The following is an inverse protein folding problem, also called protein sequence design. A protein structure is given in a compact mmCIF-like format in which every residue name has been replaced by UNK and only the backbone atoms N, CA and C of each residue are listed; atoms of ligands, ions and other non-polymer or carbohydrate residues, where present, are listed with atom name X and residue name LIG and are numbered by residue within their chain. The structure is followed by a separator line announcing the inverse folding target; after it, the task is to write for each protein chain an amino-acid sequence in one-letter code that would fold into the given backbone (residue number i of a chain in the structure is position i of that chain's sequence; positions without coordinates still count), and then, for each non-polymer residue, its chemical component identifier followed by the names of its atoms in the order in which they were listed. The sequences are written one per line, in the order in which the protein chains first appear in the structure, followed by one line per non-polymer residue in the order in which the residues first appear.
data_IF_770364234513
#
_entry.id   IF_770364234513
#
_cell.length_a   1.000
_cell.length_b   1.000
_cell.length_c   1.000
_cell.angle_alpha   90.00
_cell.angle_beta   90.00
_cell.angle_gamma   90.00
#
_symmetry.space_group_name_H-M   'P 1'
#
loop_
_entity.id
_entity.type
_entity.pdbx_description
1 polymer ?
#
# COMPACT_ATOMS: atom_id res chain seq x y z
N UNK A 1 -18.98 -10.53 -0.51
CA UNK A 1 -18.21 -10.64 -1.14
C UNK A 1 -18.90 -10.54 -2.74
N UNK A 2 -20.00 -11.41 -3.14
CA UNK A 2 -20.79 -10.24 -4.24
C UNK A 2 -21.39 -8.95 -4.30
N UNK A 3 -21.23 -8.73 -2.98
CA UNK A 3 -21.03 -7.03 -2.77
C UNK A 3 -20.09 -6.04 -3.07
N UNK A 4 -18.91 -6.92 -2.72
CA UNK A 4 -18.03 -6.13 -3.17
C UNK A 4 -17.72 -6.35 -4.53
N UNK A 5 -17.87 -7.24 -5.37
CA UNK A 5 -18.26 -6.82 -6.68
C UNK A 5 -18.75 -6.34 -7.19
N UNK A 6 -20.21 -6.10 -6.91
CA UNK A 6 -21.44 -5.05 -7.28
C UNK A 6 -20.40 -3.36 -6.74
N UNK A 7 -20.58 -3.12 -5.64
CA UNK A 7 -19.68 -2.04 -5.36
C UNK A 7 -18.38 -1.23 -6.28
N UNK A 8 -17.71 -2.57 -6.55
CA UNK A 8 -16.82 -1.76 -7.13
C UNK A 8 -16.92 -2.02 -8.93
N UNK A 9 -17.93 -2.70 -9.31
CA UNK A 9 -18.73 -2.30 -10.60
C UNK A 9 -19.44 -0.74 -10.43
N UNK A 10 -20.08 -0.65 -9.62
CA UNK A 10 -20.49 1.11 -9.36
C UNK A 10 -19.64 1.84 -9.26
N UNK A 11 -18.77 1.72 -8.39
CA UNK A 11 -17.13 2.41 -8.53
C UNK A 11 -16.29 2.69 -9.44
N UNK A 12 -16.32 2.18 -11.00
CA UNK A 12 -15.73 1.80 -11.76
C UNK A 12 -15.85 3.35 -12.54
N UNK A 13 -14.24 3.53 -12.87
CA UNK A 13 -14.37 4.66 -14.10
C UNK A 13 -13.87 3.96 -14.98
N UNK A 14 -13.85 4.21 -16.22
CA UNK A 14 -13.12 4.76 -17.37
C UNK A 14 -11.61 5.86 -17.16
N UNK A 15 -10.86 4.80 -17.95
CA UNK A 15 -9.35 5.65 -18.22
C UNK A 15 -9.70 6.90 -19.19
N UNK A 16 -9.41 7.59 -18.46
CA UNK A 16 -9.60 8.90 -19.11
C UNK A 16 -8.14 10.13 -19.47
N UNK A 17 -8.15 11.05 -20.92
CA UNK A 17 -6.82 11.74 -20.95
C UNK A 17 -7.28 12.99 -20.08
N UNK A 18 -8.07 13.13 -19.16
CA UNK A 18 -8.37 13.86 -17.90
C UNK A 18 -8.91 13.01 -16.69
N UNK A 19 -8.56 14.18 -15.48
CA UNK A 19 -8.89 13.27 -14.70
C UNK A 19 -10.70 13.39 -14.21
N UNK A 20 -11.41 12.25 -14.15
CA UNK A 20 -12.86 12.12 -13.91
C UNK A 20 -13.23 12.69 -12.60
N UNK A 21 -12.60 13.21 -11.75
CA UNK A 21 -12.82 14.11 -10.46
C UNK A 21 -12.99 15.38 -10.50
N UNK A 22 -14.27 16.03 -10.28
CA UNK A 22 -14.00 17.53 -9.87
C UNK A 22 -13.08 18.39 -9.02
N UNK A 23 -12.49 17.32 -8.28
CA UNK A 23 -11.67 18.32 -6.97
C UNK A 23 -11.12 16.74 -6.29
N UNK A 24 -9.60 17.14 -5.69
CA UNK A 24 -8.49 15.79 -4.97
C UNK A 24 -10.08 15.56 -3.68
N UNK A 25 -10.69 16.29 -3.28
CA UNK A 25 -11.64 15.79 -2.32
C UNK A 25 -12.81 14.62 -2.93
N UNK A 26 -13.02 14.99 -3.86
CA UNK A 26 -13.93 13.87 -4.81
C UNK A 26 -13.22 12.59 -5.03
N UNK A 27 -11.79 12.52 -5.26
CA UNK A 27 -11.22 11.60 -5.67
C UNK A 27 -10.61 10.63 -4.24
N UNK A 28 -10.47 11.64 -3.21
CA UNK A 28 -10.34 11.19 -1.57
C UNK A 28 -11.16 10.38 -1.49
N UNK A 29 -12.51 10.14 -1.69
CA UNK A 29 -13.79 10.03 -1.43
C UNK A 29 -14.10 8.81 -2.15
N UNK A 30 -13.71 8.69 -3.63
CA UNK A 30 -13.91 7.31 -4.21
C UNK A 30 -12.69 6.61 -3.41
N UNK A 31 -11.69 6.56 -3.69
CA UNK A 31 -10.42 6.25 -3.09
C UNK A 31 -10.96 5.66 -1.65
N UNK A 32 -11.26 6.05 -0.91
CA UNK A 32 -11.68 5.33 0.56
C UNK A 32 -12.85 4.13 0.74
N UNK A 33 -13.83 4.40 -0.28
CA UNK A 33 -14.79 3.74 -0.59
C UNK A 33 -14.37 2.16 -1.59
N UNK A 34 -13.50 2.68 -2.42
CA UNK A 34 -12.70 1.70 -3.44
C UNK A 34 -11.88 0.55 -2.31
N UNK A 35 -10.44 1.36 -1.40
CA UNK A 35 -9.57 0.81 -1.22
C UNK A 35 -10.31 -0.64 -0.05
N UNK A 36 -11.24 -0.65 0.53
CA UNK A 36 -11.84 -1.49 1.75
C UNK A 36 -12.11 -2.89 0.59
N UNK A 37 -12.57 -2.46 -0.37
CA UNK A 37 -13.02 -3.56 -0.97
C UNK A 37 -11.79 -4.13 -1.77
N UNK A 38 -10.56 -4.07 -2.51
CA UNK A 38 -9.09 -4.11 -2.70
C UNK A 38 -8.59 -5.46 -1.70
N UNK A 39 -9.13 -5.30 -0.29
CA UNK A 39 -8.45 -6.08 0.60
C UNK A 39 -8.04 -7.32 0.32
N UNK A 40 -9.02 -8.03 -0.81
CA UNK A 40 -9.15 -9.54 -0.87
C UNK A 40 -7.65 -9.66 -1.62
N UNK A 41 -7.16 -8.63 -2.38
CA UNK A 41 -6.12 -8.98 -3.45
C UNK A 41 -5.04 -7.87 -3.08
N UNK A 42 -4.09 -8.50 -1.96
CA UNK A 42 -3.07 -7.71 -1.33
C UNK A 42 -2.11 -7.10 -2.13
N UNK A 43 -1.72 -7.41 -3.55
CA UNK A 43 -0.39 -6.51 -4.00
C UNK A 43 -2.03 -5.91 -4.93
N UNK A 44 -2.91 -6.10 -5.26
CA UNK A 44 -4.04 -4.77 -5.78
C UNK A 44 -4.20 -3.73 -5.53
N UNK A 45 -4.42 -4.14 -3.94
CA UNK A 45 -4.75 -3.12 -2.33
C UNK A 45 -3.23 -1.98 -2.32
N UNK A 46 -2.14 -2.77 -2.31
CA UNK A 46 -0.86 -2.14 -2.46
C UNK A 46 -0.33 -1.15 -3.81
N UNK A 47 -0.98 -1.37 -5.21
CA UNK A 47 -0.74 -0.52 -6.18
C UNK A 47 -1.59 0.24 -6.18
N UNK A 48 -3.13 0.12 -6.20
CA UNK A 48 -3.91 1.44 -5.87
C UNK A 48 -3.20 1.86 -4.96
N UNK A 49 -3.24 1.72 -3.67
CA UNK A 49 -2.65 2.88 -2.71
C UNK A 49 -1.63 3.78 -2.73
N UNK A 50 -0.12 3.27 -3.75
CA UNK A 50 0.41 3.75 -4.29
C UNK A 50 0.37 4.70 -5.04
N UNK A 51 -0.79 4.69 -6.25
CA UNK A 51 -0.90 5.53 -7.21
C UNK A 51 -1.99 6.62 -6.82
N UNK A 52 -2.98 6.08 -5.51
CA UNK A 52 -3.26 7.10 -4.64
C UNK A 52 -2.46 8.07 -4.07
N UNK A 53 -1.62 7.94 -3.44
CA UNK A 53 -0.74 8.71 -2.24
C UNK A 53 -0.12 10.04 -3.96
N UNK A 54 0.53 9.08 -4.85
CA UNK A 54 1.27 10.20 -5.83
C UNK A 54 -0.10 10.52 -6.37
N UNK A 55 -1.21 10.29 -6.86
CA UNK A 55 -2.34 11.44 -7.45
C UNK A 55 -2.66 12.90 -6.40
N UNK A 56 -2.55 12.09 -4.68
CA UNK A 56 -2.77 12.95 -3.65
C UNK A 56 -1.70 14.18 -3.55
N UNK A 57 -0.34 13.87 -3.83
CA UNK A 57 0.66 14.58 -3.85
C UNK A 57 0.93 15.74 -4.72
N UNK A 58 0.02 15.51 -6.25
CA UNK A 58 0.22 16.27 -7.45
C UNK A 58 -0.85 17.05 -7.91
N UNK A 59 -2.42 16.18 -7.14
CA UNK A 59 -3.53 17.39 -7.27
C UNK A 59 -3.59 18.78 -6.71
N UNK A 60 -3.12 18.95 -5.84
CA UNK A 60 -3.06 20.09 -4.81
C UNK A 60 -2.57 21.25 -5.75
N UNK A 61 -1.42 21.20 -6.64
CA UNK A 61 -0.93 22.06 -7.65
C UNK A 61 -1.74 21.52 -9.06
N UNK A 62 -2.76 21.23 -8.86
CA UNK A 62 -3.62 21.10 -10.60
C UNK A 62 -3.28 19.86 -11.56
N UNK A 63 -4.15 19.82 -12.08
CA UNK A 63 -3.94 18.33 -12.90
C UNK A 63 -2.95 18.76 -13.72
N UNK A 64 -1.62 17.81 -13.40
CA UNK A 64 -0.68 17.88 -14.27
C UNK A 64 -0.95 16.24 -14.61
N UNK A 65 0.03 15.92 -16.42
CA UNK A 65 0.11 14.80 -16.94
C UNK A 65 0.41 13.94 -15.79
N UNK A 66 1.70 13.54 -14.89
CA UNK A 66 2.02 13.17 -14.19
C UNK A 66 0.81 12.53 -13.02
N UNK A 67 -0.11 13.36 -12.23
CA UNK A 67 -1.47 13.56 -11.66
C UNK A 67 -2.18 12.22 -12.80
N UNK A 68 -3.14 12.94 -13.79
CA UNK A 68 -3.68 12.48 -14.49
C UNK A 68 -3.03 10.67 -14.59
N UNK A 69 -1.66 11.00 -14.95
CA UNK A 69 -1.59 8.95 -14.96
C UNK A 69 -1.68 8.29 -13.90
N UNK A 70 -1.30 8.80 -12.93
CA UNK A 70 -1.65 8.13 -11.31
C UNK A 70 -2.71 7.71 -10.94
N UNK A 71 -4.07 8.93 -11.29
CA UNK A 71 -5.83 8.41 -11.49
C UNK A 71 -5.74 7.86 -12.24
N UNK A 72 -5.34 7.15 -13.33
CA UNK A 72 -5.82 6.54 -14.51
C UNK A 72 -4.67 5.09 -13.93
N UNK A 73 -3.74 5.02 -13.52
CA UNK A 73 -3.29 3.74 -12.66
C UNK A 73 -4.44 3.31 -11.79
N UNK A 74 -4.81 4.01 -10.88
CA UNK A 74 -5.25 4.02 -9.74
C UNK A 74 -6.90 3.15 -10.44
N UNK A 75 -7.53 3.88 -11.28
CA UNK A 75 -8.81 3.38 -12.16
C UNK A 75 -8.47 2.00 -13.07
N UNK A 76 -7.34 1.79 -13.53
CA UNK A 76 -6.84 0.58 -14.29
C UNK A 76 -6.74 -0.53 -13.09
N UNK A 77 -6.26 -0.35 -11.61
CA UNK A 77 -5.85 -1.29 -10.72
C UNK A 77 -7.68 -1.77 -10.34
N UNK A 78 -8.30 -0.84 -10.40
CA UNK A 78 -10.09 -1.14 -10.39
C UNK A 78 -10.22 -1.77 -10.96
N UNK A 79 -9.99 -1.58 -12.07
CA UNK A 79 -10.68 -2.58 -13.59
C UNK A 79 -10.08 -3.91 -13.95
N UNK A 80 -9.09 -4.05 -13.30
CA UNK A 80 -8.25 -5.36 -12.80
C UNK A 80 -8.69 -6.00 -11.82
N UNK A 81 -9.52 -5.25 -10.58
CA UNK A 81 -9.56 -6.22 -9.40
C UNK A 81 -11.07 -6.84 -10.00
N UNK A 82 -11.86 -6.30 -10.71
CA UNK A 82 -12.61 -6.35 -11.16
C UNK A 82 -12.53 -7.65 -12.18
N UNK A 83 -12.12 -7.22 -13.20
CA UNK A 83 -11.87 -8.87 -13.70
C UNK A 83 -11.69 -9.94 -13.30
N UNK A 84 -11.03 -9.77 -11.94
CA UNK A 84 -10.03 -10.91 -10.90
C UNK A 84 -11.24 -11.51 -10.64
N UNK A 85 -12.16 -10.40 -10.06
CA UNK A 85 -13.57 -11.06 -9.04
C UNK A 85 -14.00 -11.76 -9.92
N UNK A 86 -14.54 -11.48 -11.10
CA UNK A 86 -15.40 -12.09 -11.89
C UNK A 86 -14.66 -13.47 -12.60
N UNK A 87 -13.62 -13.19 -12.89
CA UNK A 87 -12.87 -14.54 -13.22
C UNK A 87 -12.87 -15.78 -11.75
N UNK A 88 -13.13 -15.17 -10.72
CA UNK A 88 -13.13 -16.57 -10.02
C UNK A 88 -13.92 -17.36 -9.41
N UNK A 89 -13.79 -18.65 -9.79
CA UNK A 89 -15.01 -19.64 -9.78
C UNK A 89 -15.55 -19.89 -7.89
N UNK A 90 -16.75 -19.82 -8.34
CA UNK A 90 -17.40 -20.21 -6.51
C UNK A 90 -16.38 -21.47 -5.87
N UNK A 91 -15.56 -21.91 -6.01
CA UNK A 91 -14.85 -22.73 -5.66
C UNK A 91 -13.40 -22.60 -4.72
N UNK A 92 -12.98 -21.19 -5.14
CA UNK A 92 -11.83 -20.88 -4.45
C UNK A 92 -12.50 -20.00 -3.17
N UNK A 93 -13.90 -19.87 -2.39
CA UNK A 93 -14.08 -19.13 -1.63
C UNK A 93 -14.53 -20.05 -0.18
N UNK A 94 -14.15 -21.42 -0.42
CA UNK A 94 -13.27 -22.58 0.94
C UNK A 94 -12.12 -22.46 1.07
N UNK A 95 -11.09 -21.92 0.01
CA UNK A 95 -9.90 -22.05 0.38
C UNK A 95 -9.05 -20.90 1.27
N UNK A 96 -9.65 -19.91 1.34
CA UNK A 96 -9.40 -18.49 1.95
C UNK A 96 -8.36 -18.59 3.46
N UNK A 97 -9.43 -19.94 4.18
CA UNK A 97 -8.99 -20.14 5.77
C UNK A 97 -7.52 -20.72 5.65
N UNK A 98 -7.06 -21.24 4.52
CA UNK A 98 -5.83 -22.33 4.56
C UNK A 98 -4.63 -21.44 4.04
N UNK A 99 -4.84 -20.19 3.08
CA UNK A 99 -3.40 -19.51 2.66
C UNK A 99 -2.89 -18.28 4.01
N UNK A 100 -3.87 -18.07 4.65
CA UNK A 100 -3.59 -17.01 5.80
C UNK A 100 -2.48 -17.79 6.72
N UNK A 101 -3.05 -19.02 7.48
CA UNK A 101 -2.09 -19.73 8.09
C UNK A 101 -0.89 -20.21 7.69
N UNK A 102 -0.56 -20.18 6.63
CA UNK A 102 1.15 -20.84 6.06
C UNK A 102 1.83 -19.55 5.80
N UNK A 103 1.60 -18.25 5.43
CA UNK A 103 2.37 -17.57 5.62
C UNK A 103 3.38 -16.57 7.49
N UNK A 104 1.78 -17.01 7.81
CA UNK A 104 2.29 -16.40 9.49
C UNK A 104 2.95 -17.67 9.93
N UNK A 105 3.03 -18.55 9.78
CA UNK A 105 4.03 -19.90 10.15
C UNK A 105 5.09 -19.57 9.65
N UNK A 106 5.73 -19.25 8.90
CA UNK A 106 7.12 -19.19 8.04
C UNK A 106 7.72 -17.89 9.01
N UNK A 107 6.97 -16.60 9.42
CA UNK A 107 7.71 -15.72 9.69
C UNK A 107 7.65 -16.26 11.23
N UNK A 108 7.52 -16.88 11.95
CA UNK A 108 7.84 -17.27 13.57
C UNK A 108 8.94 -18.25 13.43
N UNK A 109 9.85 -18.40 12.07
CA UNK A 109 10.76 -19.70 12.55
C UNK A 109 12.34 -19.32 12.42
N UNK A 110 11.86 -17.45 12.80
CA UNK A 110 13.53 -17.07 12.24
C UNK A 110 13.47 -15.49 13.89
N UNK A 111 13.55 -15.58 14.87
CA UNK A 111 14.00 -14.70 15.46
C UNK A 111 15.20 -13.93 15.12
N UNK A 112 14.57 -12.64 15.08
CA UNK A 112 15.71 -11.98 14.30
C UNK A 112 16.43 -11.09 15.80
N UNK A 113 17.71 -12.22 15.81
CA UNK A 113 18.71 -11.84 16.99
C UNK A 113 19.26 -10.39 16.26
N UNK A 114 18.72 -9.56 16.08
CA UNK A 114 19.13 -8.17 16.76
C UNK A 114 19.52 -7.29 17.81
N UNK A 115 19.96 -7.93 18.55
CA UNK A 115 20.46 -7.54 20.11
C UNK A 115 21.68 -7.56 20.02
N UNK A 116 23.03 -7.26 19.76
CA UNK A 116 24.28 -6.52 20.04
C UNK A 116 25.12 -5.93 19.15
N UNK A 117 24.48 -5.42 17.68
CA UNK A 117 25.29 -4.05 16.99
C UNK A 117 25.64 -2.60 17.53
N UNK A 118 23.72 -2.37 17.85
CA UNK A 118 23.73 -0.70 18.55
C UNK A 118 24.17 -0.39 19.84
N UNK A 119 24.51 -1.29 20.56
CA UNK A 119 24.85 -0.91 22.25
C UNK A 119 26.81 -1.09 22.01
N UNK A 120 26.93 -1.98 20.72
CA UNK A 120 28.49 -1.58 20.71
C UNK A 120 29.08 -0.51 20.41
N UNK A 121 28.21 0.38 19.77
CA UNK A 121 29.17 1.17 18.80
C UNK A 121 28.60 2.51 19.84
N UNK A 122 27.89 2.83 20.49
CA UNK A 122 27.83 3.71 21.38
C UNK A 122 28.71 3.17 22.52
N UNK A 123 29.53 2.02 22.93
CA UNK A 123 30.24 1.65 24.46
C UNK A 123 31.86 2.73 23.65
N UNK A 124 32.15 2.27 22.39
CA UNK A 124 33.29 2.62 21.69
C UNK A 124 33.01 3.99 21.51
N UNK A 125 32.08 5.19 21.70
CA UNK A 125 32.18 6.53 20.75
C UNK A 125 31.83 6.79 22.38
N UNK A 126 31.60 6.41 23.62
CA UNK A 126 31.96 7.02 24.84
C UNK A 126 32.62 6.39 25.79
N UNK A 127 34.12 6.23 25.32
CA UNK A 127 35.31 5.51 25.86
C UNK A 127 36.26 6.24 25.06
N UNK A 128 36.20 6.70 23.88
CA UNK A 128 36.88 8.14 23.22
C UNK A 128 36.57 9.77 24.07
N UNK A 129 36.04 9.97 24.29
CA UNK A 129 35.70 11.16 24.84
C UNK A 129 36.54 11.11 26.50
N UNK A 130 36.02 10.01 27.25
CA UNK A 130 36.56 10.52 28.81
C UNK A 130 38.28 10.34 28.62
N UNK A 131 38.72 9.70 27.67
CA UNK A 131 40.23 9.22 27.56
C UNK A 131 40.62 10.73 26.82
N UNK A 132 39.75 11.92 26.17
CA UNK A 132 40.32 13.30 25.66
C UNK A 132 40.06 14.63 26.59
N UNK A 133 39.28 14.32 27.84
CA UNK A 133 39.72 15.00 29.23
C UNK A 133 40.40 14.48 29.77
N UNK A 134 41.29 13.28 30.33
CA UNK A 134 42.04 13.37 30.98
C UNK A 134 43.51 13.25 31.01
N UNK A 135 43.86 13.91 29.76
CA UNK A 135 45.46 14.64 29.19
C UNK A 135 45.44 16.07 29.20
N UNK A 136 44.57 16.93 29.62
CA UNK A 136 44.83 18.23 29.37
C UNK A 136 44.71 18.26 31.10
N UNK A 137 46.08 18.43 31.65
CA UNK A 137 46.44 18.96 33.22
C UNK A 137 47.91 18.96 32.84
#
# INVERSE_FOLDING_TARGET
MMDSLEKLKQLRKEHTDTIPFKSLIQFEKWADEVYPLLKFNDPLAQRFNRARLKAALDLPYGPTQKSIDQVNIAIDTVNEAIKELEAMPHSFFSREGSFRTKWRARLHSHPILVSSTVGLIFFILGIGVMLAFACKN
#
